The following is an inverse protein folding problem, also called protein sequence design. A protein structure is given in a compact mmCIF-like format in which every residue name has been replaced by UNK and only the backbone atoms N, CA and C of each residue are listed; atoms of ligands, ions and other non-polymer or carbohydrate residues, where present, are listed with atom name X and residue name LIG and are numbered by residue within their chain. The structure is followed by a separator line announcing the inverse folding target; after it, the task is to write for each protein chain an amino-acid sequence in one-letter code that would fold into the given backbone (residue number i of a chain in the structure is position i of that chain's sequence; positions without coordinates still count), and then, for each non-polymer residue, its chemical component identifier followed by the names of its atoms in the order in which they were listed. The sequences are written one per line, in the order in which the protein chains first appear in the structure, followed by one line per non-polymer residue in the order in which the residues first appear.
data_IF_968085317634
#
_entry.id   IF_968085317634
#
_cell.length_a   1.000
_cell.length_b   1.000
_cell.length_c   1.000
_cell.angle_alpha   90.00
_cell.angle_beta   90.00
_cell.angle_gamma   90.00
#
_symmetry.space_group_name_H-M   'P 1'
#
loop_
_entity.id
_entity.type
_entity.pdbx_description
1 polymer ?
#
# COMPACT_ATOMS: atom_id res chain seq x y z
N UNK A 1 -13.79 -3.27 -12.87
CA UNK A 1 -12.09 -2.19 -11.97
C UNK A 1 -13.42 -2.14 -10.59
N UNK A 2 -12.64 -1.56 -9.48
CA UNK A 2 -13.50 -0.72 -8.28
C UNK A 2 -12.49 0.32 -7.99
N UNK A 3 -13.18 1.68 -7.82
CA UNK A 3 -12.65 2.82 -7.94
C UNK A 3 -13.16 3.81 -6.77
N UNK A 4 -12.64 4.86 -6.19
CA UNK A 4 -13.58 5.32 -5.30
C UNK A 4 -12.57 6.85 -5.38
N UNK A 5 -13.63 8.19 -5.00
CA UNK A 5 -13.02 9.42 -5.32
C UNK A 5 -13.14 9.97 -3.99
N UNK A 6 -12.45 11.32 -3.18
CA UNK A 6 -12.73 11.57 -2.24
C UNK A 6 -12.80 12.70 -2.60
N UNK A 7 -13.28 13.94 -1.31
CA UNK A 7 -13.99 15.01 -1.76
C UNK A 7 -13.79 16.02 -0.72
N UNK A 8 -13.42 17.55 -0.73
CA UNK A 8 -13.14 18.23 0.47
C UNK A 8 -14.40 18.95 0.67
N UNK A 9 -15.54 18.42 0.03
CA UNK A 9 -16.94 18.81 0.60
C UNK A 9 -17.64 17.09 0.57
N UNK A 10 -18.70 17.18 1.42
CA UNK A 10 -19.70 16.28 1.59
C UNK A 10 -20.47 16.63 0.09
N UNK A 11 -20.75 14.52 -0.32
CA UNK A 11 -20.19 13.56 0.35
C UNK A 11 -18.99 13.35 0.05
N UNK A 12 -18.15 12.91 0.95
CA UNK A 12 -16.59 13.01 0.87
C UNK A 12 -15.84 11.42 0.42
N UNK A 13 -16.64 10.73 0.47
CA UNK A 13 -16.19 9.95 -0.76
C UNK A 13 -17.45 9.29 -1.86
N UNK A 14 -16.65 9.25 -2.21
CA UNK A 14 -17.74 7.84 -4.44
C UNK A 14 -16.99 7.23 -4.29
N UNK A 15 -17.92 5.97 -4.03
CA UNK A 15 -16.76 4.68 -4.45
C UNK A 15 -17.68 4.57 -5.75
N UNK A 16 -17.45 3.75 -6.66
CA UNK A 16 -17.51 2.85 -7.94
C UNK A 16 -17.25 1.79 -8.47
N UNK A 17 -17.84 1.29 -9.50
CA UNK A 17 -17.95 0.06 -10.53
C UNK A 17 -17.80 0.24 -11.86
N UNK A 18 -16.68 -0.14 -12.28
CA UNK A 18 -16.40 -0.29 -13.69
C UNK A 18 -16.65 -1.37 -14.11
N UNK A 19 -17.49 -1.97 -15.31
CA UNK A 19 -18.06 -3.24 -15.60
C UNK A 19 -16.56 -3.31 -16.59
N UNK A 20 -16.86 -4.67 -17.55
CA UNK A 20 -15.10 -5.52 -17.54
C UNK A 20 -15.52 -4.67 -19.47
N UNK A 21 -17.06 -4.23 -19.79
CA UNK A 21 -16.90 -3.37 -21.11
C UNK A 21 -16.81 -2.00 -20.77
N UNK A 22 -16.55 -1.65 -19.72
CA UNK A 22 -15.64 0.09 -19.27
C UNK A 22 -17.15 0.74 -19.28
N UNK A 23 -18.42 0.11 -18.83
CA UNK A 23 -19.13 0.86 -18.01
C UNK A 23 -19.00 1.41 -16.98
N UNK A 24 -19.13 2.86 -16.65
CA UNK A 24 -19.30 3.62 -15.19
C UNK A 24 -20.28 3.24 -14.15
N UNK A 25 -20.54 2.74 -13.33
CA UNK A 25 -21.83 2.69 -13.15
C UNK A 25 -22.02 3.54 -12.13
N UNK A 26 -23.48 4.18 -11.45
CA UNK A 26 -23.72 5.05 -10.68
C UNK A 26 -22.81 4.78 -9.25
N UNK A 27 -22.79 6.24 -8.76
CA UNK A 27 -21.80 6.16 -7.53
C UNK A 27 -22.69 5.78 -6.24
N UNK A 28 -22.12 5.00 -5.26
CA UNK A 28 -22.43 5.15 -3.83
C UNK A 28 -21.83 5.95 -2.94
N UNK A 29 -21.74 7.22 -2.66
CA UNK A 29 -22.18 8.42 -1.79
C UNK A 29 -22.05 7.26 -0.20
N UNK A 30 -20.55 7.95 0.22
CA UNK A 30 -19.87 7.57 1.61
C UNK A 30 -19.49 8.53 2.29
N UNK A 31 -20.66 8.79 3.40
CA UNK A 31 -20.75 9.59 4.47
C UNK A 31 -19.50 9.35 5.32
N UNK A 32 -18.50 10.43 5.60
CA UNK A 32 -17.45 10.37 6.63
C UNK A 32 -17.58 11.15 7.83
N UNK A 33 -16.94 10.99 8.66
CA UNK A 33 -16.68 11.88 9.83
C UNK A 33 -16.85 13.54 9.08
N UNK A 34 -17.65 14.78 9.80
CA UNK A 34 -17.80 15.79 9.30
C UNK A 34 -16.94 16.73 8.79
N UNK A 35 -15.69 16.28 8.59
CA UNK A 35 -14.50 16.83 8.35
C UNK A 35 -13.84 16.02 6.81
N UNK A 36 -13.16 16.92 5.98
CA UNK A 36 -12.80 16.31 4.73
C UNK A 36 -11.26 15.90 5.09
N UNK A 37 -10.71 14.31 4.86
CA UNK A 37 -10.03 13.65 5.06
C UNK A 37 -9.16 13.53 4.24
N UNK A 38 -8.06 12.90 4.17
CA UNK A 38 -6.57 12.52 3.23
C UNK A 38 -6.98 11.14 3.04
N UNK A 39 -7.54 10.75 1.71
CA UNK A 39 -7.80 9.06 1.71
C UNK A 39 -6.74 8.25 0.55
N UNK A 40 -5.93 8.00 0.45
CA UNK A 40 -4.64 7.93 -0.78
C UNK A 40 -5.58 6.39 -0.85
N UNK A 41 -5.77 5.62 -0.60
CA UNK A 41 -5.96 4.05 -0.97
C UNK A 41 -7.26 3.62 -0.44
N UNK A 42 -7.92 2.03 -0.35
CA UNK A 42 -8.59 1.80 0.03
C UNK A 42 -8.22 0.15 -0.70
N UNK A 43 -9.20 -0.85 -0.02
CA UNK A 43 -9.53 -2.52 -0.14
C UNK A 43 -10.50 -2.72 -0.60
N UNK A 44 -10.22 -4.24 -1.24
CA UNK A 44 -10.88 -4.49 -2.03
C UNK A 44 -11.07 -6.47 -1.30
N UNK A 45 -12.20 -6.87 -0.83
CA UNK A 45 -12.13 -8.48 -0.89
C UNK A 45 -12.67 -9.48 -1.89
N UNK A 46 -13.09 -10.23 -1.71
CA UNK A 46 -14.20 -10.97 -2.37
C UNK A 46 -15.80 -10.66 -2.63
N UNK A 47 -15.99 -10.11 -1.31
CA UNK A 47 -17.55 -9.20 -1.29
C UNK A 47 -17.53 -8.27 -0.56
N UNK A 48 -16.46 -7.57 0.00
CA UNK A 48 -16.43 -6.40 -0.03
C UNK A 48 -15.28 -5.16 -0.24
N UNK A 49 -16.16 -3.99 0.03
CA UNK A 49 -14.98 -2.49 -0.43
C UNK A 49 -14.82 -2.60 0.82
N UNK A 50 -13.70 -1.90 1.51
CA UNK A 50 -13.10 -1.54 2.59
C UNK A 50 -12.27 0.21 2.79
N UNK A 51 -13.04 1.30 3.37
CA UNK A 51 -13.11 2.40 3.20
C UNK A 51 -12.29 2.86 4.87
N UNK A 52 -11.42 3.65 4.49
CA UNK A 52 -10.75 4.15 5.67
C UNK A 52 -11.19 5.87 6.37
N UNK A 53 -11.42 5.57 7.29
CA UNK A 53 -11.64 6.99 7.93
C UNK A 53 -10.61 7.05 8.82
N UNK A 54 -9.83 7.48 8.68
CA UNK A 54 -8.17 8.05 9.60
C UNK A 54 -8.22 9.41 9.67
N UNK A 55 -7.34 9.68 11.38
CA UNK A 55 -8.01 10.99 11.40
C UNK A 55 -6.77 11.84 10.54
N UNK A 56 -6.29 11.92 9.51
CA UNK A 56 -5.60 13.30 8.72
C UNK A 56 -5.96 13.61 8.19
N UNK A 57 -6.43 15.39 8.29
CA UNK A 57 -7.91 15.90 7.80
C UNK A 57 -7.61 16.64 7.33
N UNK A 58 -7.79 17.43 6.19
CA UNK A 58 -7.89 18.76 4.97
C UNK A 58 -7.99 19.53 5.78
N UNK A 59 -6.72 20.54 5.79
CA UNK A 59 -7.39 21.96 6.36
C UNK A 59 -6.99 23.56 5.43
N UNK A 60 -7.88 23.68 4.91
CA UNK A 60 -7.29 24.15 3.47
C UNK A 60 -7.09 26.13 3.96
N UNK A 61 -7.34 26.45 4.90
CA UNK A 61 -7.26 27.63 5.80
C UNK A 61 -5.42 27.42 6.26
N UNK A 62 -4.93 26.64 6.33
CA UNK A 62 -3.44 26.31 6.11
C UNK A 62 -2.52 27.08 5.22
N UNK A 63 -3.48 26.57 3.85
CA UNK A 63 -2.37 27.04 2.57
C UNK A 63 -2.04 28.54 2.98
N UNK A 64 -3.04 29.37 3.27
CA UNK A 64 -3.47 31.04 3.31
C UNK A 64 -2.11 31.14 4.30
N UNK A 65 -1.82 30.91 5.19
CA UNK A 65 -0.76 30.68 5.89
C UNK A 65 0.90 30.33 5.23
N UNK A 66 0.52 30.12 3.73
CA UNK A 66 1.88 30.11 3.12
C UNK A 66 2.69 29.08 2.76
N UNK A 67 3.01 27.84 4.06
CA UNK A 67 4.45 27.07 3.89
C UNK A 67 3.80 25.64 4.38
N UNK A 68 2.34 24.91 4.86
CA UNK A 68 2.04 23.10 4.84
C UNK A 68 1.57 22.60 4.33
N UNK A 69 1.97 21.67 3.79
CA UNK A 69 0.79 20.74 3.74
C UNK A 69 -0.75 20.64 4.06
N UNK A 70 -1.91 21.03 3.48
CA UNK A 70 -2.87 21.37 4.13
C UNK A 70 -3.64 19.98 4.78
N UNK A 71 -2.70 19.33 5.92
CA UNK A 71 -3.25 18.17 6.60
C UNK A 71 -3.07 18.32 8.27
N UNK A 72 -4.06 17.41 8.75
CA UNK A 72 -3.23 17.77 10.12
C UNK A 72 -3.75 16.52 11.10
N UNK A 73 -3.11 15.78 11.17
CA UNK A 73 -2.92 14.47 11.90
C UNK A 73 -3.90 14.84 13.52
N UNK A 74 -5.05 14.13 13.62
CA UNK A 74 -5.51 14.03 15.21
C UNK A 74 -5.21 13.11 15.91
N UNK A 75 -4.04 12.90 16.83
CA UNK A 75 -3.74 11.82 17.32
C UNK A 75 -4.95 11.62 18.95
N UNK A 76 -5.71 11.97 18.81
CA UNK A 76 -7.01 12.23 19.52
C UNK A 76 -8.07 11.22 18.86
N UNK A 77 -7.94 10.73 17.82
CA UNK A 77 -9.44 10.14 17.18
C UNK A 77 -8.45 8.74 17.28
N UNK A 78 -9.38 7.76 17.14
CA UNK A 78 -9.52 6.85 17.19
C UNK A 78 -9.58 6.56 15.33
N UNK A 79 -9.05 5.67 14.42
CA UNK A 79 -9.09 5.14 13.31
C UNK A 79 -10.68 4.07 12.91
N UNK A 80 -11.25 4.76 12.05
CA UNK A 80 -12.30 3.59 11.77
C UNK A 80 -12.10 3.46 10.44
N UNK A 81 -12.69 1.99 10.12
CA UNK A 81 -12.63 1.24 8.91
C UNK A 81 -14.20 0.94 8.51
N UNK A 82 -14.63 1.25 7.63
CA UNK A 82 -15.72 1.19 6.61
C UNK A 82 -16.15 0.16 6.05
N UNK A 83 -16.49 -1.12 6.38
CA UNK A 83 -16.84 -2.22 5.57
C UNK A 83 -18.03 -2.51 4.87
N UNK A 84 -18.25 -2.19 3.33
CA UNK A 84 -19.34 -2.32 2.68
C UNK A 84 -19.63 -3.32 1.41
N UNK A 85 -20.49 -4.05 1.53
CA UNK A 85 -20.72 -5.02 0.21
C UNK A 85 -20.46 -4.56 -0.97
N UNK A 86 -19.41 -4.69 -1.99
CA UNK A 86 -18.43 -4.48 -3.23
C UNK A 86 -19.81 -3.37 -4.15
N UNK A 87 -20.64 -4.56 -4.51
CA UNK A 87 -21.91 -4.08 -5.39
C UNK A 87 -22.93 -3.36 -4.74
N UNK A 88 -22.89 -2.74 -3.13
CA UNK A 88 -23.90 -2.11 -2.72
C UNK A 88 -24.62 -1.04 -3.30
N UNK A 89 -26.07 -0.60 -3.17
CA UNK A 89 -26.42 0.60 -3.99
C UNK A 89 -26.53 1.86 -3.36
N UNK A 90 -25.88 1.84 -2.05
CA UNK A 90 -25.83 3.10 -1.12
C UNK A 90 -25.32 2.43 -0.05
N UNK A 91 -25.10 3.73 1.36
CA UNK A 91 -24.05 2.95 2.26
C UNK A 91 -24.88 2.65 3.49
N UNK A 92 -25.99 2.59 3.51
CA UNK A 92 -26.75 1.56 4.39
C UNK A 92 -26.68 0.32 4.94
N UNK A 93 -25.63 -0.34 4.13
CA UNK A 93 -25.01 -1.59 4.65
C UNK A 93 -23.54 -1.57 4.92
N UNK A 94 -22.93 -0.45 5.04
CA UNK A 94 -22.23 -0.50 5.54
C UNK A 94 -21.58 -0.73 7.48
N UNK A 95 -21.04 -1.19 7.70
CA UNK A 95 -20.38 -1.53 8.66
C UNK A 95 -19.21 -1.18 9.20
N UNK A 96 -19.05 0.22 10.17
CA UNK A 96 -17.89 0.49 10.43
C UNK A 96 -17.41 0.17 11.65
N UNK A 97 -15.95 -0.24 12.29
CA UNK A 97 -15.02 -0.67 12.94
C UNK A 97 -13.95 0.30 13.66
N UNK A 98 -13.98 0.39 14.58
CA UNK A 98 -13.11 1.20 15.50
C UNK A 98 -11.86 -0.04 15.77
N UNK A 99 -10.53 1.15 15.23
CA UNK A 99 -8.86 0.64 15.77
C UNK A 99 -8.22 1.79 16.08
N UNK A 100 -7.59 1.75 17.60
CA UNK A 100 -6.76 2.86 17.60
C UNK A 100 -5.92 3.26 16.77
N UNK A 101 -5.68 4.49 16.84
CA UNK A 101 -5.40 5.90 16.02
C UNK A 101 -4.40 5.47 15.34
N UNK A 102 -3.96 5.37 13.97
CA UNK A 102 -2.87 5.65 12.96
C UNK A 102 -3.77 5.87 11.81
N UNK A 103 -2.24 5.77 10.92
CA UNK A 103 -2.20 6.46 9.10
C UNK A 103 -2.06 5.03 8.58
N UNK A 104 -2.65 4.78 7.34
CA UNK A 104 -2.22 4.17 6.41
C UNK A 104 -2.49 4.97 5.36
N UNK A 105 -0.88 4.69 4.28
CA UNK A 105 -0.93 5.57 2.86
C UNK A 105 -1.38 3.86 1.76
N UNK A 106 -0.43 3.00 1.72
CA UNK A 106 -0.76 1.85 1.27
C UNK A 106 -1.05 0.70 1.86
N UNK A 107 -1.82 -0.33 1.23
CA UNK A 107 -3.01 -1.55 1.26
C UNK A 107 -1.98 -2.28 0.98
N UNK A 108 -1.19 -3.72 0.98
CA UNK A 108 -0.94 -4.91 0.25
C UNK A 108 -2.46 -5.55 -0.52
N UNK A 109 -3.31 -6.63 0.68
CA UNK A 109 -4.31 -7.35 -0.07
C UNK A 109 -5.34 -6.99 1.13
N UNK A 110 -6.39 -7.64 0.91
CA UNK A 110 -7.58 -7.57 1.92
C UNK A 110 -8.56 -8.90 1.27
N UNK A 111 -8.77 -9.67 2.20
CA UNK A 111 -9.73 -11.12 2.15
C UNK A 111 -10.65 -11.19 3.35
N UNK A 112 -10.83 -12.18 3.14
CA UNK A 112 -12.41 -12.55 3.90
C UNK A 112 -11.87 -14.44 4.54
N UNK A 113 -12.09 -14.42 5.82
CA UNK A 113 -12.21 -15.94 6.63
C UNK A 113 -13.40 -16.51 7.79
N UNK A 114 -14.07 -16.98 6.79
CA UNK A 114 -15.34 -16.92 8.28
C UNK A 114 -16.17 -15.72 8.52
N UNK A 115 -16.00 -15.23 9.68
CA UNK A 115 -17.10 -14.67 10.07
C UNK A 115 -16.19 -12.98 9.87
N UNK A 116 -15.01 -12.81 9.53
CA UNK A 116 -13.74 -12.13 9.17
C UNK A 116 -13.26 -11.39 7.94
N UNK A 117 -12.83 -10.21 7.84
CA UNK A 117 -12.67 -9.28 6.95
C UNK A 117 -11.29 -8.94 7.81
N UNK A 118 -10.10 -9.58 6.45
CA UNK A 118 -8.83 -9.43 7.00
C UNK A 118 -8.17 -8.55 6.10
N UNK A 119 -7.10 -7.09 6.58
CA UNK A 119 -6.30 -6.24 6.14
C UNK A 119 -5.28 -6.66 6.10
N UNK A 120 -4.28 -6.69 4.90
CA UNK A 120 -2.61 -6.37 5.56
C UNK A 120 -2.42 -4.84 4.77
N UNK A 121 -1.91 -3.96 5.69
CA UNK A 121 -1.33 -2.56 5.12
C UNK A 121 -0.47 -2.23 5.91
N UNK A 122 0.16 -1.19 5.32
CA UNK A 122 1.68 -0.24 5.80
C UNK A 122 1.18 0.75 6.51
N UNK A 123 0.86 0.48 8.35
CA UNK A 123 1.06 1.37 9.32
C UNK A 123 1.56 2.45 9.84
N UNK A 124 1.24 3.43 9.65
CA UNK A 124 2.29 4.73 10.67
C UNK A 124 1.68 4.82 11.97
N UNK A 125 2.31 5.41 12.52
CA UNK A 125 2.14 5.32 14.01
C UNK A 125 2.39 6.82 14.27
N UNK A 126 1.48 8.08 14.51
CA UNK A 126 1.47 9.08 15.08
C UNK A 126 2.35 10.07 13.78
N UNK A 127 1.80 9.71 12.77
CA UNK A 127 3.06 11.09 11.62
C UNK A 127 3.12 12.52 12.68
N UNK A 128 3.85 12.50 13.04
CA UNK A 128 4.22 14.03 13.96
C UNK A 128 4.21 15.27 12.75
N UNK A 129 3.17 15.56 12.76
CA UNK A 129 2.91 16.65 12.01
C UNK A 129 3.34 18.25 12.37
N UNK A 130 3.47 18.26 13.61
CA UNK A 130 3.24 19.72 14.24
C UNK A 130 4.74 20.38 14.72
N UNK A 131 5.40 19.67 14.61
CA UNK A 131 7.44 20.40 14.63
C UNK A 131 8.40 20.05 13.49
N UNK A 132 8.32 20.06 12.70
CA UNK A 132 9.65 20.12 11.88
C UNK A 132 9.80 21.79 11.00
N UNK A 133 10.91 22.63 11.90
CA UNK A 133 11.42 24.05 10.45
C UNK A 133 12.15 23.22 9.16
N UNK A 134 11.71 24.44 8.25
CA UNK A 134 11.85 23.57 7.01
C UNK A 134 12.74 23.15 6.54
N UNK A 135 12.89 21.64 6.30
CA UNK A 135 13.58 20.59 5.70
C UNK A 135 12.39 19.47 5.22
N UNK A 136 13.06 18.80 4.48
CA UNK A 136 12.85 17.46 3.46
C UNK A 136 12.42 16.51 4.99
N UNK A 137 13.11 16.42 5.92
CA UNK A 137 12.59 15.40 7.16
C UNK A 137 11.46 15.46 7.73
N UNK A 138 10.00 16.06 7.40
CA UNK A 138 8.61 16.13 7.64
C UNK A 138 8.31 14.72 7.16
N UNK A 139 8.77 14.30 5.89
CA UNK A 139 8.25 13.25 5.03
C UNK A 139 9.23 11.96 5.50
N UNK A 140 9.97 11.95 6.31
CA UNK A 140 10.67 10.79 6.33
C UNK A 140 10.22 9.81 7.45
N UNK A 141 9.37 10.83 8.63
CA UNK A 141 8.67 10.74 9.87
C UNK A 141 6.99 10.04 9.36
N UNK A 142 6.16 10.72 8.08
CA UNK A 142 5.66 9.96 7.40
C UNK A 142 5.39 8.51 6.93
N UNK A 143 6.85 8.27 6.38
CA UNK A 143 7.13 7.10 5.87
C UNK A 143 7.89 5.74 6.59
N UNK A 144 7.99 6.19 7.80
CA UNK A 144 8.46 5.09 8.86
C UNK A 144 7.02 4.03 8.80
N UNK A 145 6.63 3.44 8.40
CA UNK A 145 5.60 2.46 8.41
C UNK A 145 6.05 1.20 8.57
N UNK A 146 4.91 0.26 9.36
CA UNK A 146 5.36 -1.36 9.48
C UNK A 146 4.09 -2.14 9.13
N UNK A 147 4.34 -2.93 8.71
CA UNK A 147 3.13 -4.05 7.86
C UNK A 147 2.29 -4.53 9.10
N UNK A 148 1.02 -4.38 8.82
CA UNK A 148 0.16 -4.77 10.16
C UNK A 148 -1.04 -5.79 8.75
N UNK A 149 -1.15 -6.50 9.86
CA UNK A 149 -2.48 -7.56 9.73
C UNK A 149 -3.97 -7.06 10.70
N UNK A 150 -4.83 -6.40 10.32
CA UNK A 150 -6.30 -5.68 10.88
C UNK A 150 -7.07 -6.58 10.62
N UNK A 151 -7.97 -7.28 11.44
CA UNK A 151 -9.07 -8.81 11.66
C UNK A 151 -10.65 -7.60 12.02
N UNK A 152 -11.39 -7.40 11.11
CA UNK A 152 -12.28 -6.71 11.49
C UNK A 152 -13.89 -7.94 11.49
N UNK A 153 -14.11 -8.15 12.40
CA UNK A 153 -15.05 -9.47 12.75
C UNK A 153 -16.89 -9.01 12.44
N UNK A 154 -17.07 -9.24 11.21
CA UNK A 154 -18.53 -9.04 10.94
C UNK A 154 -19.73 -9.66 11.40
N UNK A 155 -19.65 -10.21 12.33
CA UNK A 155 -20.20 -11.03 12.94
C UNK A 155 -20.98 -10.08 14.41
N UNK A 156 -19.27 -10.65 15.41
CA UNK A 156 -19.24 -9.54 16.69
C UNK A 156 -19.17 -8.03 16.59
N UNK A 157 -18.95 -7.31 15.14
CA UNK A 157 -18.19 -5.86 15.80
C UNK A 157 -16.99 -6.32 15.75
N UNK A 158 -16.25 -6.81 16.77
CA UNK A 158 -15.04 -6.62 17.57
C UNK A 158 -14.02 -6.33 16.39
N UNK A 159 -12.58 -5.69 16.77
CA UNK A 159 -11.69 -5.13 15.31
C UNK A 159 -10.70 -5.81 16.24
N UNK A 160 -9.25 -6.01 15.58
CA UNK A 160 -7.90 -6.14 16.07
C UNK A 160 -6.98 -5.66 15.24
N UNK A 161 -5.44 -6.05 15.78
CA UNK A 161 -4.59 -5.29 14.60
C UNK A 161 -3.21 -5.86 15.71
N UNK A 162 -2.64 -6.68 14.85
CA UNK A 162 -1.29 -7.32 14.97
C UNK A 162 -0.09 -6.84 14.15
N UNK A 163 0.86 -6.10 14.49
CA UNK A 163 2.21 -5.60 13.82
C UNK A 163 2.66 -7.26 13.35
N UNK A 164 3.34 -6.95 12.14
CA UNK A 164 4.22 -8.28 10.98
C UNK A 164 5.54 -7.80 10.68
N UNK A 165 5.73 -6.76 10.70
CA UNK A 165 7.14 -5.99 10.42
C UNK A 165 8.16 -5.38 11.68
N UNK A 166 9.26 -5.30 11.46
CA UNK A 166 9.54 -4.04 11.56
C UNK A 166 9.70 -3.00 10.58
N UNK A 167 9.73 -1.65 10.95
CA UNK A 167 9.96 -0.68 10.57
C UNK A 167 10.21 0.21 8.88
N UNK A 168 10.23 1.19 8.25
CA UNK A 168 10.62 1.42 7.20
C UNK A 168 10.23 0.60 6.19
N UNK A 169 8.98 0.11 5.90
CA UNK A 169 8.39 0.04 5.08
C UNK A 169 7.77 0.58 3.97
N UNK A 170 7.28 0.50 2.64
CA UNK A 170 5.92 1.55 1.79
C UNK A 170 6.04 0.50 0.80
N UNK A 171 5.52 0.94 -0.41
CA UNK A 171 4.91 0.15 -1.74
C UNK A 171 4.46 -1.27 -1.02
N UNK A 172 3.35 -1.84 -0.39
CA UNK A 172 3.34 -3.20 -0.30
C UNK A 172 2.83 -3.34 -1.77
N UNK A 173 3.88 -4.81 -2.27
CA UNK A 173 2.92 -5.47 -3.16
C UNK A 173 3.10 -7.42 -3.16
N UNK A 174 2.12 -7.95 -3.86
CA UNK A 174 1.75 -8.83 -3.79
C UNK A 174 1.85 -9.83 -5.61
N UNK A 175 1.89 -11.17 -5.41
CA UNK A 175 1.16 -11.66 -6.69
C UNK A 175 -0.31 -11.35 -6.95
N UNK A 176 -0.43 -10.50 -7.62
CA UNK A 176 -1.61 -9.73 -8.02
C UNK A 176 -2.84 -10.95 -8.14
N UNK A 177 -2.32 -12.54 -8.81
CA UNK A 177 -3.16 -13.70 -8.66
C UNK A 177 -3.64 -13.84 -7.26
N UNK A 178 -3.35 -13.36 -6.33
CA UNK A 178 -4.29 -13.32 -4.91
C UNK A 178 -4.63 -12.43 -4.43
N UNK A 179 -4.64 -11.32 -5.59
CA UNK A 179 -5.60 -9.71 -4.80
C UNK A 179 -7.06 -10.71 -4.24
N UNK A 180 -7.41 -9.22 -3.31
CA UNK A 180 -9.11 -10.34 -2.78
C UNK A 180 -8.88 -12.00 -2.03
N UNK A 181 -7.88 -11.88 -2.05
CA UNK A 181 -7.58 -13.67 -1.75
C UNK A 181 -6.28 -13.85 -0.37
N UNK A 182 -6.34 -14.74 0.58
CA UNK A 182 -5.37 -14.95 1.01
C UNK A 182 -4.46 -15.41 0.42
N UNK A 183 -3.17 -14.60 1.08
CA UNK A 183 -1.83 -14.18 0.34
C UNK A 183 -0.51 -14.96 1.60
N UNK A 184 -0.07 -15.33 1.13
CA UNK A 184 1.49 -15.98 2.07
C UNK A 184 2.22 -14.92 2.15
N UNK A 185 2.88 -14.15 0.91
CA UNK A 185 4.13 -13.43 1.14
C UNK A 185 3.70 -11.39 0.57
N UNK A 186 4.74 -11.31 0.90
CA UNK A 186 4.52 -9.44 0.74
C UNK A 186 5.74 -9.30 0.74
N UNK A 187 6.07 -7.74 -0.75
CA UNK A 187 7.21 -7.28 -0.71
C UNK A 187 6.92 -5.79 -0.55
N UNK A 188 7.95 -5.48 -0.12
CA UNK A 188 7.64 -3.56 0.19
C UNK A 188 9.07 -3.00 -0.01
N UNK A 189 9.16 -2.21 -0.16
CA UNK A 189 9.89 -0.90 -0.86
C UNK A 189 10.35 -1.03 0.60
N UNK A 190 11.84 -1.12 0.90
CA UNK A 190 12.83 -0.54 1.86
C UNK A 190 13.16 1.33 2.12
N UNK A 191 12.44 1.99 2.55
CA UNK A 191 12.23 3.29 2.70
C UNK A 191 13.46 3.98 3.07
N UNK A 192 13.98 4.81 2.27
CA UNK A 192 15.17 6.07 2.86
C UNK A 192 14.62 7.28 2.85
N UNK A 193 13.93 7.56 1.75
CA UNK A 193 13.01 9.06 2.07
C UNK A 193 11.81 9.04 1.14
N UNK A 194 11.17 10.19 0.92
CA UNK A 194 10.07 10.20 0.06
C UNK A 194 10.22 9.66 -1.29
N UNK A 195 9.33 8.74 -1.76
CA UNK A 195 9.03 7.71 -3.09
C UNK A 195 10.99 7.33 -3.10
N UNK A 196 12.00 7.44 -2.26
CA UNK A 196 13.21 6.79 -2.68
C UNK A 196 13.63 5.45 -1.58
N UNK A 197 13.55 4.32 -2.14
CA UNK A 197 13.89 3.13 -1.69
C UNK A 197 15.27 2.56 -1.95
N UNK A 198 15.99 2.12 -1.01
CA UNK A 198 17.34 1.82 -0.68
C UNK A 198 17.38 0.16 -1.01
N UNK A 199 16.32 -0.48 -1.29
CA UNK A 199 16.20 -2.08 -1.31
C UNK A 199 14.69 -2.52 -1.51
N UNK A 200 14.45 -3.73 -1.70
CA UNK A 200 12.95 -4.91 -1.41
C UNK A 200 13.63 -5.55 -0.42
N UNK A 201 12.04 -5.47 0.38
CA UNK A 201 11.72 -6.56 1.44
C UNK A 201 11.24 -7.53 0.90
N UNK A 202 10.94 -8.99 1.40
CA UNK A 202 10.66 -9.87 1.25
C UNK A 202 9.69 -10.09 2.62
N UNK A 203 8.67 -10.58 2.99
CA UNK A 203 7.91 -11.36 4.20
C UNK A 203 7.02 -12.07 3.92
N UNK A 204 7.12 -13.12 4.77
CA UNK A 204 6.49 -14.71 4.64
C UNK A 204 5.52 -14.39 6.14
N UNK A 205 3.70 -14.06 5.92
CA UNK A 205 3.25 -13.63 6.32
C UNK A 205 2.54 -15.29 7.66
N UNK A 206 3.30 -16.19 6.93
CA UNK A 206 2.65 -17.72 7.72
C UNK A 206 3.84 -17.93 8.81
N UNK A 207 5.18 -17.03 8.55
CA UNK A 207 5.85 -17.18 9.44
C UNK A 207 5.97 -16.24 10.75
N UNK A 208 6.04 -16.88 12.33
CA UNK A 208 5.91 -15.48 13.29
C UNK A 208 7.16 -14.05 13.53
N UNK A 209 6.51 -13.32 12.87
CA UNK A 209 7.32 -11.81 13.27
C UNK A 209 8.74 -12.02 14.42
N UNK A 210 9.43 -11.68 14.77
CA UNK A 210 10.98 -11.65 15.22
C UNK A 210 10.49 -10.30 16.20
N UNK A 211 10.04 -10.79 17.56
CA UNK A 211 9.78 -9.36 18.60
C UNK A 211 11.02 -8.75 18.70
N UNK A 212 10.91 -7.81 19.26
CA UNK A 212 11.94 -6.72 19.57
C UNK A 212 13.31 -6.05 18.86
N UNK A 213 13.02 -6.73 16.80
CA UNK A 213 13.74 -6.40 15.51
C UNK A 213 13.53 -4.81 15.44
N UNK A 214 14.39 -4.07 15.55
CA UNK A 214 14.29 -2.54 14.70
C UNK A 214 14.70 -2.11 13.68
N UNK A 215 15.06 -3.25 12.59
CA UNK A 215 15.92 -3.02 11.34
C UNK A 215 15.27 -4.46 10.58
N UNK A 216 15.13 -4.10 9.49
CA UNK A 216 15.26 -4.96 8.14
C UNK A 216 16.32 -5.53 7.68
N UNK A 217 16.22 -7.04 8.61
CA UNK A 217 17.27 -7.87 8.17
C UNK A 217 16.89 -9.52 8.21
N UNK A 218 17.87 -10.51 7.78
CA UNK A 218 16.75 -11.63 7.30
C UNK A 218 16.61 -12.77 8.39
N UNK A 219 15.25 -13.23 8.65
CA UNK A 219 15.34 -13.66 10.09
C UNK A 219 14.18 -13.49 10.47
N UNK A 220 13.30 -14.57 11.27
CA UNK A 220 11.89 -14.71 11.84
C UNK A 220 10.71 -15.03 10.01
N UNK A 221 10.32 -13.89 10.19
CA UNK A 221 8.95 -13.46 8.88
C UNK A 221 9.53 -12.95 7.87
N UNK A 222 11.02 -12.41 7.84
CA UNK A 222 11.81 -11.70 6.71
C UNK A 222 12.56 -12.55 5.72
N UNK A 223 12.32 -12.86 5.00
CA UNK A 223 12.88 -13.91 4.39
C UNK A 223 13.50 -14.03 3.20
N UNK A 224 14.02 -12.53 2.75
CA UNK A 224 14.68 -12.18 1.95
C UNK A 224 15.05 -10.37 1.87
N UNK A 225 16.27 -9.86 1.40
CA UNK A 225 16.15 -8.23 1.35
C UNK A 225 17.43 -8.46 0.04
N UNK A 226 17.17 -7.77 -1.04
CA UNK A 226 17.88 -7.35 -1.64
C UNK A 226 17.96 -5.34 -1.76
N UNK A 227 19.43 -5.48 -1.18
CA UNK A 227 20.00 -3.72 -1.43
C UNK A 227 20.51 -3.23 -2.96
N UNK A 228 19.61 -2.12 -3.31
CA UNK A 228 20.37 -1.92 -4.30
C UNK A 228 21.60 -1.64 -4.56
N UNK A 229 22.34 -1.31 -3.09
CA UNK A 229 23.76 -1.13 -3.20
C UNK A 229 23.91 0.50 -3.25
N UNK A 230 25.08 0.43 -2.68
CA UNK A 230 25.75 2.06 -2.13
C UNK A 230 25.19 3.62 -3.13
N UNK A 231 24.06 4.53 -2.52
CA UNK A 231 24.18 5.25 -3.40
C UNK A 231 23.18 4.92 -4.59
N UNK A 232 22.53 3.70 -4.65
CA UNK A 232 21.87 3.17 -5.58
C UNK A 232 20.09 3.54 -5.06
N UNK A 233 19.89 4.04 -5.79
CA UNK A 233 18.13 3.99 -5.33
C UNK A 233 17.25 3.82 -5.94
N UNK A 234 15.77 2.98 -5.68
CA UNK A 234 14.96 2.99 -6.50
C UNK A 234 13.72 3.40 -6.06
N UNK A 235 12.53 2.84 -6.73
CA UNK A 235 10.97 3.26 -5.60
C UNK A 235 10.33 1.87 -5.32
N UNK A 236 9.11 1.85 -5.88
CA UNK A 236 8.32 0.18 -5.77
C UNK A 236 8.91 -0.64 -6.68
N UNK A 237 8.78 -1.57 -6.41
CA UNK A 237 8.69 -3.01 -7.46
C UNK A 237 7.67 -3.42 -7.74
N UNK A 238 7.25 -4.47 -8.76
CA UNK A 238 6.09 -4.98 -9.18
C UNK A 238 6.31 -6.56 -9.78
N UNK A 239 5.49 -7.33 -8.52
CA UNK A 239 5.82 -8.76 -9.14
C UNK A 239 4.58 -9.22 -10.09
N UNK A 240 5.82 -9.64 -10.71
CA UNK A 240 5.21 -10.62 -12.06
C UNK A 240 5.74 -12.19 -12.07
N UNK A 241 4.55 -13.15 -12.10
CA UNK A 241 4.27 -14.59 -11.86
C UNK A 241 4.96 -14.82 -13.49
N UNK A 242 5.50 -16.20 -13.51
CA UNK A 242 6.03 -16.67 -14.29
C UNK A 242 4.90 -17.20 -15.32
N UNK A 243 3.72 -17.81 -14.16
CA UNK A 243 2.40 -18.07 -14.96
C UNK A 243 1.38 -17.38 -14.07
N UNK A 244 0.54 -16.50 -14.29
CA UNK A 244 -0.71 -16.07 -13.67
C UNK A 244 -1.57 -17.20 -13.25
N UNK A 245 -1.36 -17.82 -12.03
CA UNK A 245 -1.92 -18.48 -11.81
C UNK A 245 -1.81 -18.94 -10.16
N UNK A 246 -2.33 -19.69 -9.34
CA UNK A 246 -2.90 -20.12 -8.08
C UNK A 246 -2.57 -20.97 -7.53
N UNK A 247 -2.21 -21.62 -8.82
CA UNK A 247 -1.85 -23.14 -8.61
C UNK A 247 -0.05 -23.46 -8.98
N UNK A 248 0.39 -22.47 -8.98
CA UNK A 248 2.32 -22.16 -9.05
C UNK A 248 2.39 -21.71 -7.12
N UNK A 249 3.25 -22.09 -6.91
CA UNK A 249 4.13 -21.56 -6.04
C UNK A 249 3.80 -20.22 -5.86
N UNK A 250 3.28 -19.33 -4.94
CA UNK A 250 2.70 -18.01 -5.04
C UNK A 250 4.38 -17.07 -5.38
N UNK A 251 5.39 -17.27 -4.88
CA UNK A 251 6.27 -16.14 -4.99
C UNK A 251 7.66 -16.76 -6.30
N UNK A 252 6.78 -17.99 -7.06
CA UNK A 252 7.17 -18.12 -8.39
C UNK A 252 7.08 -17.28 -9.50
N UNK A 253 8.05 -16.16 -9.40
CA UNK A 253 8.01 -14.81 -10.43
C UNK A 253 9.58 -13.98 -9.85
N UNK A 254 8.96 -13.23 -10.72
CA UNK A 254 9.95 -12.25 -10.66
C UNK A 254 9.64 -10.43 -9.98
N UNK A 255 10.98 -10.02 -9.28
CA UNK A 255 9.94 -8.28 -8.71
C UNK A 255 10.98 -7.60 -9.97
N UNK A 256 10.74 -6.64 -10.67
CA UNK A 256 10.88 -5.24 -11.09
C UNK A 256 10.80 -4.24 -11.02
N UNK A 257 12.14 -3.70 -10.95
CA UNK A 257 11.80 -2.64 -10.36
C UNK A 257 12.83 -1.16 -10.94
N UNK A 258 12.35 0.10 -10.96
CA UNK A 258 13.96 0.93 -11.58
C UNK A 258 14.50 1.23 -10.63
N UNK A 259 15.98 1.50 -10.55
CA UNK A 259 16.78 2.32 -9.94
C UNK A 259 17.58 2.67 -10.49
N UNK A 260 18.49 4.05 -9.80
CA UNK A 260 19.02 4.95 -9.99
C UNK A 260 20.39 5.05 -9.14
N UNK A 261 21.38 4.83 -9.87
CA UNK A 261 22.72 4.85 -9.24
C UNK A 261 22.98 6.97 -9.24
N UNK A 262 22.95 7.19 -7.73
CA UNK A 262 23.59 8.91 -7.57
C UNK A 262 25.10 8.90 -8.00
N UNK A 263 25.87 7.78 -7.87
CA UNK A 263 27.58 8.19 -8.11
C UNK A 263 27.50 8.38 -9.55
N UNK A 264 26.56 7.46 -10.41
CA UNK A 264 27.67 8.10 -11.93
C UNK A 264 26.58 8.27 -12.82
N UNK A 265 25.11 8.76 -12.02
CA UNK A 265 23.75 9.52 -12.98
C UNK A 265 23.12 8.08 -13.43
N UNK A 266 23.36 7.15 -14.14
CA UNK A 266 22.59 5.84 -14.51
C UNK A 266 21.46 5.83 -13.72
N UNK A 267 20.41 5.04 -14.76
CA UNK A 267 19.19 4.62 -14.32
C UNK A 267 19.12 3.03 -15.12
N UNK A 268 18.86 2.30 -14.80
CA UNK A 268 18.50 0.69 -14.42
C UNK A 268 17.07 0.22 -14.39
N UNK A 269 16.76 -0.93 -14.79
CA UNK A 269 16.05 -2.11 -14.77
C UNK A 269 16.54 -3.03 -13.61
N UNK A 270 15.73 -3.44 -12.91
CA UNK A 270 16.74 -4.32 -12.28
C UNK A 270 15.56 -5.69 -11.96
N UNK A 271 16.07 -7.18 -12.46
CA UNK A 271 15.42 -8.12 -12.31
C UNK A 271 15.40 -8.96 -11.12
N UNK A 272 14.94 -9.42 -9.98
CA UNK A 272 14.98 -9.74 -8.96
C UNK A 272 13.91 -11.07 -8.97
N UNK A 273 14.54 -12.87 -8.57
CA UNK A 273 14.07 -13.70 -8.20
C UNK A 273 13.17 -13.39 -7.35
N UNK A 274 11.77 -13.53 -7.50
CA UNK A 274 11.23 -13.05 -6.13
C UNK A 274 10.96 -14.21 -5.02
N UNK A 275 11.57 -15.53 -5.54
CA UNK A 275 11.57 -16.75 -4.57
C UNK A 275 12.82 -16.60 -3.63
N UNK A 276 13.82 -16.17 -4.03
CA UNK A 276 15.48 -16.35 -3.61
C UNK A 276 15.58 -15.07 -2.80
N UNK A 277 15.11 -14.26 -3.95
CA UNK A 277 15.77 -12.83 -3.15
C UNK A 277 17.24 -12.42 -3.43
N UNK A 278 17.83 -13.22 -4.28
CA UNK A 278 19.33 -13.30 -4.28
C UNK A 278 19.97 -11.83 -4.44
N UNK A 279 21.10 -11.62 -3.74
CA UNK A 279 21.60 -10.62 -4.36
C UNK A 279 22.33 -10.36 -5.79
N UNK A 280 22.42 -11.41 -6.05
CA UNK A 280 22.91 -11.67 -7.40
C UNK A 280 21.59 -11.57 -8.33
N UNK A 281 21.11 -10.24 -8.95
CA UNK A 281 19.74 -10.23 -9.75
C UNK A 281 20.12 -11.03 -10.93
N UNK A 282 18.34 -11.46 -11.54
CA UNK A 282 18.43 -12.21 -12.29
C UNK A 282 18.59 -11.27 -14.59
N UNK A 283 18.16 -10.18 -13.97
CA UNK A 283 18.62 -9.05 -15.13
C UNK A 283 18.79 -8.02 -14.34
N UNK A 284 19.94 -6.94 -15.28
CA UNK A 284 20.25 -5.76 -15.07
C UNK A 284 20.06 -4.73 -16.68
N UNK A 285 18.65 -3.86 -16.86
CA UNK A 285 18.95 -3.57 -18.19
C UNK A 285 18.84 -1.90 -17.66
N UNK A 286 20.21 -1.44 -18.49
CA UNK A 286 20.83 -0.02 -18.55
C UNK A 286 19.88 0.99 -19.13
N UNK A 287 19.18 1.93 -19.02
CA UNK A 287 18.63 2.66 -19.25
C UNK A 287 19.09 4.49 -20.10
N UNK A 288 18.68 4.01 -20.98
CA UNK A 288 19.66 5.19 -21.87
C UNK A 288 19.33 7.07 -20.98
N UNK A 289 18.38 7.14 -20.67
CA UNK A 289 18.26 8.30 -19.83
C UNK A 289 17.45 7.82 -18.08
N UNK A 290 17.84 9.32 -17.32
CA UNK A 290 17.36 8.96 -16.39
C UNK A 290 15.90 9.07 -15.55
N UNK A 291 15.72 8.38 -15.35
CA UNK A 291 13.88 7.77 -14.43
C UNK A 291 13.91 8.55 -13.37
N UNK A 292 13.40 9.68 -13.06
CA UNK A 292 13.40 10.37 -11.93
C UNK A 292 12.25 9.25 -10.69
N UNK A 293 12.88 8.72 -9.30
CA UNK A 293 11.95 8.87 -8.34
C UNK A 293 10.34 8.78 -8.96
N UNK A 294 9.58 7.76 -8.53
CA UNK A 294 7.89 7.65 -9.12
C UNK A 294 7.64 6.76 -7.86
N UNK A 295 6.35 6.70 -8.58
CA UNK A 295 5.49 6.19 -6.99
C UNK A 295 5.24 4.62 -7.72
N UNK A 296 3.70 4.68 -8.42
CA UNK A 296 2.92 3.44 -8.68
C UNK A 296 3.31 3.40 -10.38
N UNK A 297 3.63 1.52 -10.05
CA UNK A 297 3.97 1.21 -11.67
C UNK A 297 2.79 -0.30 -11.59
N UNK A 298 2.75 -0.66 -13.16
CA UNK A 298 1.97 -1.36 -13.40
C UNK A 298 2.92 -2.69 -14.56
N UNK A 299 2.35 -3.80 -14.55
CA UNK A 299 2.70 -4.37 -15.53
C UNK A 299 1.47 -5.16 -16.45
N UNK A 300 1.75 -4.89 -17.25
CA UNK A 300 0.55 -5.36 -18.52
C UNK A 300 1.58 -6.14 -19.48
N UNK A 301 0.49 -7.50 -19.88
CA UNK A 301 1.45 -8.77 -20.82
C UNK A 301 0.90 -8.06 -21.88
N UNK A 302 1.65 -8.42 -23.05
CA UNK A 302 1.54 -8.33 -24.55
C UNK A 302 0.08 -8.76 -25.04
N UNK A 303 -0.47 -9.58 -24.42
CA UNK A 303 -1.91 -10.16 -24.60
C UNK A 303 -3.11 -9.19 -24.38
N UNK A 304 -2.83 -8.96 -23.05
CA UNK A 304 -3.66 -7.30 -22.13
C UNK A 304 -3.08 -6.71 -23.32
N UNK A 305 -2.42 -6.20 -23.75
CA UNK A 305 -2.10 -4.61 -24.09
C UNK A 305 -2.49 -4.80 -25.74
N UNK A 306 -2.60 -6.03 -26.40
CA UNK A 306 -3.26 -6.35 -27.68
C UNK A 306 -4.95 -6.58 -27.74
N UNK A 307 -5.17 -6.31 -26.77
CA UNK A 307 -6.67 -6.73 -25.91
C UNK A 307 -7.25 -5.23 -25.89
N UNK A 308 -6.31 -4.39 -25.77
CA UNK A 308 -6.92 -3.03 -25.86
C UNK A 308 -7.48 -2.73 -27.45
N UNK A 309 -8.86 -2.90 -27.42
CA UNK A 309 -9.14 -2.00 -28.57
C UNK A 309 -8.65 -0.57 -28.93
N UNK A 310 -8.58 -0.65 -30.01
CA UNK A 310 -8.62 0.96 -30.60
C UNK A 310 -9.55 1.55 -31.58
#
# INVERSE_FOLDING_TARGET
MFTFGYSQMVPYITYRVISKDGFMHDPVLITLSDQPLMIHDFAITRNYAIFMDLPLYFRPKMMIRGNNMPCTFDSTKNARFGVLPRYAKNEQQIRWFELPNCFIFHNANAWEEGDEVVLITCRAYNPHMEKVDRTMDWILDLFTTELYEMRLNMKTGLASQKKLSVPAIEFPKINESYACRKQRYVYGAISDSTARAKGIVKFDLQAEPETGKNKIEVGGNVKGVFEFGAGTFGSEAIFVPKEPSISSAEDDGYLICFAHDENSGKSMVIVIDARTMSADPVAVVDLPNRVPYGFHALFVTEEQIKGQAF
#
